data_IF_218475501738
#
_entry.id   IF_218475501738
#
_cell.length_a   1.000
_cell.length_b   1.000
_cell.length_c   1.000
_cell.angle_alpha   90.00
_cell.angle_beta   90.00
_cell.angle_gamma   90.00
#
_symmetry.space_group_name_H-M   'P 1'
#
loop_
_entity.id
_entity.type
_entity.pdbx_description
1 polymer ?
#
# COMPACT_ATOMS: atom_id res chain seq x y z
N UNK A 1 -3.97 16.20 2.78
CA UNK A 1 -3.73 15.27 2.91
C UNK A 1 -2.60 14.69 1.74
N UNK A 2 -1.87 13.22 1.71
CA UNK A 2 -1.17 13.54 0.53
C UNK A 2 -1.34 11.94 -0.40
N UNK A 3 -1.07 12.21 -1.63
CA UNK A 3 -1.77 11.54 -2.45
C UNK A 3 -0.96 10.10 -2.42
N UNK A 4 -1.31 8.83 -2.77
CA UNK A 4 -0.75 7.37 -3.11
C UNK A 4 -1.46 6.92 -4.71
N UNK A 5 -0.50 6.94 -5.25
CA UNK A 5 -1.29 5.75 -6.58
C UNK A 5 -1.34 4.23 -6.62
N UNK A 6 -2.51 3.70 -7.12
CA UNK A 6 -2.65 2.35 -7.10
C UNK A 6 -3.39 1.97 -8.39
N UNK A 7 -2.57 0.96 -9.04
CA UNK A 7 -3.66 -0.02 -9.93
C UNK A 7 -5.12 0.10 -9.24
N UNK A 8 -5.97 -0.26 -10.24
CA UNK A 8 -7.33 -0.43 -10.57
C UNK A 8 -7.62 -2.10 -9.59
N UNK A 9 -6.69 -3.11 -9.85
CA UNK A 9 -7.47 -4.29 -9.20
C UNK A 9 -6.60 -4.44 -7.51
N UNK A 10 -5.86 -3.24 -7.47
CA UNK A 10 -5.00 -3.26 -6.19
C UNK A 10 -6.58 -2.68 -5.55
N UNK A 11 -7.13 -1.34 -5.71
CA UNK A 11 -8.01 -0.10 -5.34
C UNK A 11 -9.08 -1.57 -5.23
N UNK A 12 -9.42 -2.06 -5.83
CA UNK A 12 -10.45 -3.15 -5.96
C UNK A 12 -10.68 -3.74 -4.60
N UNK A 13 -9.58 -4.66 -4.37
CA UNK A 13 -8.56 -5.30 -3.34
C UNK A 13 -9.12 -4.72 -2.06
N UNK A 14 -8.69 -3.05 -2.44
CA UNK A 14 -8.60 -2.07 -0.77
C UNK A 14 -10.13 -2.30 -0.07
N UNK A 15 -10.58 -2.48 -1.13
CA UNK A 15 -12.58 -2.44 -0.28
C UNK A 15 -13.21 -3.74 0.02
N UNK A 16 -12.27 -5.05 -0.03
CA UNK A 16 -12.40 -6.18 0.69
C UNK A 16 -12.66 -6.47 1.76
N UNK A 17 -12.73 -7.86 2.32
CA UNK A 17 -13.64 -7.64 3.81
C UNK A 17 -11.69 -8.14 4.21
N UNK A 18 -10.84 -8.38 3.39
CA UNK A 18 -9.14 -8.72 3.35
C UNK A 18 -8.32 -8.02 2.54
N UNK A 19 -8.11 -6.61 3.22
CA UNK A 19 -7.45 -5.41 2.33
C UNK A 19 -5.93 -5.81 2.31
N UNK A 20 -5.38 -5.61 1.23
CA UNK A 20 -3.46 -5.61 1.40
C UNK A 20 -3.46 -4.58 2.68
N UNK A 21 -2.37 -4.76 3.17
CA UNK A 21 -1.76 -4.15 4.13
C UNK A 21 -0.08 -3.65 3.71
N UNK A 22 0.40 -4.02 3.09
CA UNK A 22 1.80 -3.70 2.47
C UNK A 22 1.47 -2.82 0.88
N UNK A 23 2.89 -2.44 0.53
CA UNK A 23 3.08 -1.53 -0.45
C UNK A 23 4.28 -1.29 -0.68
N UNK A 24 4.79 -1.87 -1.73
CA UNK A 24 6.63 -1.03 -2.18
C UNK A 24 6.43 -0.43 -2.96
N UNK A 25 7.52 0.81 -2.60
CA UNK A 25 8.04 2.12 -3.34
C UNK A 25 9.34 2.05 -3.11
N UNK A 26 9.74 3.35 -3.87
CA UNK A 26 11.19 3.91 -4.02
C UNK A 26 11.64 5.00 -2.56
N UNK A 27 10.53 5.30 -2.56
CA UNK A 27 10.59 6.33 -1.48
C UNK A 27 9.58 5.91 -0.12
N UNK A 28 10.61 6.42 1.60
CA UNK A 28 9.49 5.99 2.77
C UNK A 28 7.93 6.81 2.53
N UNK A 29 7.30 6.09 2.78
CA UNK A 29 5.88 6.68 2.91
C UNK A 29 5.96 6.67 4.97
N UNK A 30 5.09 7.84 4.98
CA UNK A 30 4.42 7.86 6.72
C UNK A 30 3.40 8.62 6.35
N UNK A 31 2.22 8.49 7.75
CA UNK A 31 1.15 9.00 7.67
C UNK A 31 0.15 9.04 6.76
N UNK A 32 -0.96 9.30 6.62
CA UNK A 32 -2.42 9.58 6.00
C UNK A 32 -1.96 9.69 4.35
N UNK A 33 -2.80 9.35 3.67
CA UNK A 33 -2.28 9.36 1.91
C UNK A 33 -3.89 8.96 1.44
N UNK A 34 -4.54 10.25 0.74
CA UNK A 34 -5.89 9.72 -0.40
C UNK A 34 -4.93 8.86 -1.18
N UNK A 35 -6.21 7.62 -1.73
CA UNK A 35 -5.54 6.07 -2.46
C UNK A 35 -6.31 7.13 -3.54
N UNK A 36 -5.44 7.23 -4.86
CA UNK A 36 -6.24 7.97 -5.99
C UNK A 36 -5.51 6.88 -7.47
N UNK A 37 -6.46 6.34 -8.21
CA UNK A 37 -6.04 6.08 -9.63
C UNK A 37 -6.06 6.96 -10.76
N UNK A 38 -5.53 6.41 -11.87
CA UNK A 38 -5.20 7.21 -13.14
C UNK A 38 -3.81 7.66 -12.82
N UNK A 39 -3.58 8.61 -14.46
CA UNK A 39 -2.40 9.61 -14.24
C UNK A 39 -1.98 10.57 -13.40
N UNK A 40 -0.90 10.73 -13.04
CA UNK A 40 -0.44 11.47 -11.89
C UNK A 40 -0.91 13.00 -12.51
N UNK A 41 -1.04 13.60 -13.53
CA UNK A 41 -1.56 15.11 -14.03
C UNK A 41 -3.17 15.08 -14.17
N UNK A 42 -3.82 14.16 -14.05
CA UNK A 42 -5.43 13.48 -14.00
C UNK A 42 -5.55 12.44 -12.98
N UNK A 43 -5.44 12.96 -11.43
CA UNK A 43 -5.48 11.76 -10.39
C UNK A 43 -6.91 11.54 -10.10
N UNK A 44 -7.80 10.53 -9.98
CA UNK A 44 -8.81 10.38 -9.74
C UNK A 44 -8.96 9.79 -8.37
N UNK A 45 -9.51 10.59 -7.35
CA UNK A 45 -9.76 10.33 -6.18
C UNK A 45 -11.07 8.77 -6.11
N UNK A 46 -10.15 8.11 -5.07
CA UNK A 46 -11.15 6.67 -5.14
C UNK A 46 -12.02 6.49 -3.75
N UNK A 47 -11.70 8.08 -2.97
CA UNK A 47 -12.59 7.81 -1.68
C UNK A 47 -12.15 6.15 -0.54
N UNK A 48 -10.79 6.17 -0.88
CA UNK A 48 -10.07 5.25 0.60
C UNK A 48 -9.08 6.12 0.96
N UNK A 49 -8.57 5.83 2.50
CA UNK A 49 -7.54 6.56 2.63
C UNK A 49 -7.17 5.31 3.29
N UNK A 50 -5.89 5.24 3.38
CA UNK A 50 -4.54 4.49 3.83
C UNK A 50 -3.58 5.12 5.25
N UNK A 51 -3.63 4.78 6.40
CA UNK A 51 -2.08 5.24 7.20
C UNK A 51 -0.97 4.16 7.56
N UNK A 52 0.26 5.16 6.96
CA UNK A 52 1.21 4.09 7.02
C UNK A 52 1.79 4.31 8.23
N UNK A 53 2.50 2.93 8.77
CA UNK A 53 3.00 3.54 10.13
C UNK A 53 3.86 3.04 10.39
N UNK A 54 4.40 2.39 9.25
CA UNK A 54 5.98 1.81 9.58
C UNK A 54 6.38 1.28 7.78
N UNK A 55 7.65 1.51 8.24
CA UNK A 55 8.34 1.37 6.85
C UNK A 55 10.03 0.88 6.77
N UNK A 56 10.56 0.08 6.15
CA UNK A 56 11.58 -0.04 6.27
C UNK A 56 11.87 -0.52 5.21
N UNK A 57 13.66 -0.30 4.81
CA UNK A 57 14.46 -1.16 3.09
C UNK A 57 14.15 -2.55 3.09
N UNK A 58 14.04 -2.77 2.02
CA UNK A 58 14.20 -4.18 1.90
C UNK A 58 15.00 -4.36 0.49
N UNK A 59 15.46 -5.72 0.35
CA UNK A 59 16.30 -6.01 -1.33
C UNK A 59 15.27 -6.87 -1.75
N UNK A 60 15.44 -6.78 -3.31
CA UNK A 60 14.04 -7.01 -4.10
C UNK A 60 14.36 -8.56 -3.96
N UNK A 61 15.66 -9.11 -4.15
CA UNK A 61 15.94 -10.67 -4.24
C UNK A 61 15.65 -11.38 -3.11
N UNK A 62 15.04 -10.90 -1.97
CA UNK A 62 14.40 -11.37 -0.87
C UNK A 62 13.39 -11.47 -0.23
N UNK A 63 12.14 -11.18 -1.03
CA UNK A 63 11.10 -11.41 -1.28
C UNK A 63 10.46 -12.48 -1.82
N UNK A 64 9.03 -12.72 -1.01
CA UNK A 64 8.70 -14.13 -0.88
C UNK A 64 7.32 -14.28 -1.88
N UNK A 65 6.52 -14.80 -2.20
CA UNK A 65 5.72 -14.81 -2.49
C UNK A 65 4.23 -14.42 -1.42
N UNK A 66 4.51 -14.91 -0.17
CA UNK A 66 3.62 -13.67 0.96
C UNK A 66 3.94 -12.08 0.82
N UNK A 67 5.32 -11.47 0.25
CA UNK A 67 5.14 -10.70 0.37
C UNK A 67 4.09 -9.66 -0.80
N UNK A 68 3.66 -10.48 -1.85
CA UNK A 68 2.89 -9.96 -3.08
C UNK A 68 1.51 -9.98 -2.77
N UNK A 69 1.29 -11.23 -1.86
CA UNK A 69 0.17 -11.28 -1.37
C UNK A 69 -0.09 -10.11 -0.41
N UNK A 70 0.27 -10.33 0.74
CA UNK A 70 0.36 -8.84 1.31
C UNK A 70 0.35 -7.94 0.49
N UNK A 71 1.08 -7.72 -0.35
CA UNK A 71 0.61 -6.52 -1.39
C UNK A 71 -0.83 -6.53 -1.83
N UNK A 72 -1.37 -7.08 -2.38
CA UNK A 72 -2.95 -7.55 -2.54
C UNK A 72 -2.25 -7.97 -4.71
N UNK A 73 -1.59 -8.90 -4.68
CA UNK A 73 -1.26 -9.60 -5.57
C UNK A 73 -1.20 -11.21 -5.59
N UNK A 74 -1.19 -12.10 -6.62
CA UNK A 74 -1.25 -13.74 -6.64
C UNK A 74 0.24 -14.08 -6.24
N UNK A 75 1.56 -13.14 -6.68
CA UNK A 75 2.72 -14.41 -6.39
C UNK A 75 3.65 -13.15 -6.76
N UNK A 76 5.34 -13.51 -6.47
CA UNK A 76 6.13 -12.80 -6.78
C UNK A 76 6.73 -12.59 -8.28
N UNK A 77 5.83 -13.21 -9.21
CA UNK A 77 6.42 -12.69 -10.07
C UNK A 77 5.44 -11.42 -10.86
N UNK A 78 4.54 -11.36 -9.99
CA UNK A 78 3.26 -10.58 -10.27
C UNK A 78 3.95 -9.14 -9.93
N UNK A 79 4.26 -8.96 -8.86
CA UNK A 79 4.78 -7.91 -8.32
C UNK A 79 5.95 -7.35 -9.12
N UNK A 80 7.02 -8.31 -9.59
CA UNK A 80 8.21 -8.14 -10.65
C UNK A 80 7.38 -7.72 -11.39
N UNK A 81 6.58 -7.93 -12.51
CA UNK A 81 6.07 -7.53 -13.71
C UNK A 81 5.11 -5.79 -12.98
N UNK A 82 4.84 -5.60 -11.68
CA UNK A 82 4.22 -4.50 -11.47
C UNK A 82 5.52 -3.50 -10.97
N UNK A 83 7.04 -3.74 -10.83
CA UNK A 83 7.70 -2.88 -10.77
C UNK A 83 8.06 -2.92 -11.94
N UNK A 84 8.73 -3.82 -12.97
CA UNK A 84 8.80 -3.38 -14.50
C UNK A 84 8.00 -2.40 -14.86
N UNK A 85 6.45 -2.41 -14.79
CA UNK A 85 5.89 -1.40 -15.78
C UNK A 85 5.48 -0.14 -14.68
N UNK A 86 5.61 -0.05 -13.69
CA UNK A 86 6.15 1.51 -13.35
C UNK A 86 6.96 1.87 -12.86
N UNK A 87 8.39 1.68 -13.09
CA UNK A 87 9.37 1.80 -12.52
C UNK A 87 10.74 1.61 -13.61
N UNK A 88 10.13 0.44 -14.78
CA UNK A 88 11.40 0.50 -16.14
C UNK A 88 12.19 -0.66 -15.40
N UNK A 89 12.07 -1.39 -14.75
CA UNK A 89 12.82 -1.95 -13.74
C UNK A 89 12.73 -2.78 -12.43
N UNK A 90 13.24 -3.62 -12.20
CA UNK A 90 12.99 -4.17 -10.67
C UNK A 90 14.13 -3.63 -10.20
N UNK A 91 13.47 -2.74 -8.89
CA UNK A 91 15.08 -1.82 -8.62
C UNK A 91 15.32 -2.96 -7.37
N UNK A 92 16.90 -2.86 -7.00
CA UNK A 92 17.72 -3.82 -6.04
C UNK A 92 17.13 -3.54 -4.66
N UNK A 93 16.43 -2.02 -4.36
CA UNK A 93 15.95 -1.79 -3.11
C UNK A 93 14.92 -1.04 -2.97
N UNK A 94 14.30 -1.59 -2.23
CA UNK A 94 12.69 -0.91 -2.09
C UNK A 94 12.62 -0.53 -0.31
N UNK A 95 11.55 0.60 -0.33
CA UNK A 95 10.57 0.72 0.76
C UNK A 95 9.30 -0.22 1.32
N UNK A 96 8.91 -1.25 1.62
CA UNK A 96 7.86 -1.71 2.41
C UNK A 96 7.54 -1.43 3.22
N UNK A 97 6.21 -0.46 3.05
CA UNK A 97 5.43 -0.04 4.01
C UNK A 97 4.77 -0.61 4.47
N UNK A 98 3.89 -0.73 5.66
CA UNK A 98 2.82 -1.41 6.00
C UNK A 98 1.53 -0.07 6.02
N UNK A 99 0.59 -0.31 5.69
CA UNK A 99 -0.49 0.70 6.26
C UNK A 99 -1.62 -0.29 6.67
N UNK A 100 -2.53 0.50 6.86
CA UNK A 100 -4.33 0.35 7.56
C UNK A 100 -5.24 0.82 6.43
N UNK A 101 -6.36 0.17 5.84
CA UNK A 101 -6.68 1.23 5.25
C UNK A 101 -7.78 1.49 6.06
N UNK A 102 -8.29 3.02 5.62
CA UNK A 102 -9.82 3.29 6.59
C UNK A 102 -10.82 4.04 5.53
N UNK A 103 -11.86 3.93 6.12
CA UNK A 103 -13.07 4.36 5.51
C UNK A 103 -12.95 5.77 6.27
N UNK A 104 -13.80 7.08 5.07
CA UNK A 104 -13.56 8.24 5.46
C UNK A 104 -14.24 8.57 6.55
N UNK A 105 -15.45 7.54 7.24
CA UNK A 105 -15.87 8.38 8.42
C UNK A 105 -14.94 8.14 10.19
N UNK A 106 -13.78 7.09 9.27
CA UNK A 106 -12.64 6.51 11.20
C UNK A 106 -12.15 7.70 11.24
N UNK A 107 -11.78 8.73 10.10
CA UNK A 107 -10.54 9.45 10.49
C UNK A 107 -11.21 10.82 11.14
N UNK A 108 -12.86 10.76 11.30
CA UNK A 108 -13.14 11.81 12.26
C UNK A 108 -12.84 11.09 13.86
N UNK A 109 -12.40 9.80 13.96
CA UNK A 109 -12.84 8.75 15.07
C UNK A 109 -11.03 8.81 15.67
N UNK A 110 -10.30 9.32 16.54
CA UNK A 110 -8.86 9.24 16.46
C UNK A 110 -8.67 8.18 16.99
N UNK A 111 -9.25 7.57 17.87
CA UNK A 111 -9.32 5.96 18.78
C UNK A 111 -9.35 5.22 18.01
N UNK A 112 -9.98 5.20 16.98
CA UNK A 112 -10.35 3.95 16.18
C UNK A 112 -8.64 3.66 15.27
N UNK A 113 -8.14 4.98 15.01
CA UNK A 113 -7.18 4.64 14.24
C UNK A 113 -5.72 4.27 15.41
N UNK A 114 -5.71 4.51 16.03
CA UNK A 114 -4.91 3.88 17.00
C UNK A 114 -5.24 1.95 17.78
N UNK A 115 -5.79 1.68 17.18
CA UNK A 115 -6.47 0.53 17.89
C UNK A 115 -6.13 -0.79 16.70
N UNK A 116 -6.41 0.12 15.03
CA UNK A 116 -6.00 -0.61 13.98
C UNK A 116 -4.32 -0.88 13.50
N UNK A 117 -3.36 0.53 13.92
CA UNK A 117 -2.09 0.46 14.07
C UNK A 117 -1.82 -1.07 15.29
N UNK A 118 -2.42 -1.02 16.22
CA UNK A 118 -2.16 -1.56 17.33
C UNK A 118 -2.63 -2.92 17.14
N UNK A 119 -3.36 -3.29 16.30
CA UNK A 119 -4.12 -4.80 16.00
C UNK A 119 -3.19 -5.62 15.15
N UNK A 120 -2.38 -4.35 14.01
CA UNK A 120 -1.31 -4.62 13.03
C UNK A 120 0.12 -4.88 13.56
N UNK A 121 0.04 -4.36 14.61
CA UNK A 121 1.35 -4.83 15.55
C UNK A 121 1.34 -6.37 16.40
N UNK A 122 0.37 -6.86 16.41
CA UNK A 122 0.31 -8.14 17.47
C UNK A 122 -0.27 -9.17 16.10
N UNK A 123 0.86 -9.55 15.27
CA UNK A 123 1.12 -10.18 14.43
C UNK A 123 2.53 -10.95 14.26
#
# INVERSE_FOLDING_TARGET
MKRIFFIKPIIEKMRSSDPPFITFRRQRKSGLYMVCSGGRFHPKEEGIVIRVWRSCVVVTDELTDQDAVDAGLSSLRELFEFFRKWYGEVPTRMHKNWFVVLQLEELEKPELLERKVGAGCLL
#
